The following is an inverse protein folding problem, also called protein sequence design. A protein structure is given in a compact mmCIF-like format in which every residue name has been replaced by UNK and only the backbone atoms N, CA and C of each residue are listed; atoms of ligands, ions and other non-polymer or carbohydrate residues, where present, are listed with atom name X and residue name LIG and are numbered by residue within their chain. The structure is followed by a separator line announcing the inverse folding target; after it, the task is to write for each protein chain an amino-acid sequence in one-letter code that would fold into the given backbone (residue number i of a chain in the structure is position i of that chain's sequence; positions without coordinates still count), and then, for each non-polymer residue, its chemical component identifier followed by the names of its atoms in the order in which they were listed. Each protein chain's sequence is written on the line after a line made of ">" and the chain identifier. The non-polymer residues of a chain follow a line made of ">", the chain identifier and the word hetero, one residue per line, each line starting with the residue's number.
data_IF_767799904100
#
_entry.id   IF_767799904100
#
_cell.length_a   1.000
_cell.length_b   1.000
_cell.length_c   1.000
_cell.angle_alpha   90.00
_cell.angle_beta   90.00
_cell.angle_gamma   90.00
#
_symmetry.space_group_name_H-M   'P 1'
#
loop_
_entity.id
_entity.type
_entity.pdbx_description
1 polymer ?
#
# COMPACT_ATOMS: atom_id res chain seq x y z
N UNK A 1 -21.80 -22.99 -7.84
CA UNK A 1 -20.90 -22.66 -6.20
C UNK A 1 -19.69 -21.72 -6.85
N UNK A 2 -20.40 -20.19 -6.66
CA UNK A 2 -18.60 -19.52 -7.15
C UNK A 2 -17.79 -19.80 -6.26
N UNK A 3 -16.90 -20.30 -6.67
CA UNK A 3 -15.46 -20.77 -5.75
C UNK A 3 -15.11 -18.91 -5.34
N UNK A 4 -14.98 -19.05 -3.89
CA UNK A 4 -14.09 -18.00 -3.57
C UNK A 4 -12.93 -18.16 -3.88
N UNK A 5 -12.89 -16.42 -4.60
CA UNK A 5 -11.51 -16.30 -4.95
C UNK A 5 -10.47 -15.85 -3.80
N UNK A 6 -10.19 -16.83 -3.12
CA UNK A 6 -8.98 -16.84 -2.44
C UNK A 6 -7.46 -16.77 -2.89
N UNK A 7 -7.70 -15.17 -2.88
CA UNK A 7 -5.96 -14.44 -3.59
C UNK A 7 -5.15 -14.60 -2.54
N UNK A 8 -4.15 -16.09 -2.61
CA UNK A 8 -2.75 -15.84 -2.14
C UNK A 8 -2.65 -15.07 -0.61
N UNK A 9 -2.74 -15.31 -0.20
CA UNK A 9 -2.06 -15.62 1.04
C UNK A 9 -0.37 -16.23 1.18
N UNK A 10 0.12 -15.68 0.46
CA UNK A 10 1.72 -16.73 -0.36
C UNK A 10 2.79 -16.21 0.23
N UNK A 11 2.66 -14.97 1.31
CA UNK A 11 3.32 -14.57 1.63
C UNK A 11 3.76 -14.75 3.47
N UNK A 12 2.26 -15.13 3.90
CA UNK A 12 2.50 -15.31 5.54
C UNK A 12 3.08 -16.89 5.75
N UNK A 13 4.25 -17.18 6.39
CA UNK A 13 4.06 -18.05 7.19
C UNK A 13 3.71 -18.72 7.65
N UNK A 14 3.46 -19.81 7.98
CA UNK A 14 2.65 -20.99 8.93
C UNK A 14 2.16 -20.27 10.26
N UNK A 15 2.71 -19.52 11.08
CA UNK A 15 2.85 -18.97 12.07
C UNK A 15 2.18 -17.67 12.40
N UNK A 16 2.25 -16.70 10.64
CA UNK A 16 1.63 -15.59 10.07
C UNK A 16 0.00 -15.45 9.88
N UNK A 17 0.03 -16.96 9.28
CA UNK A 17 -1.35 -17.54 8.80
C UNK A 17 -2.15 -17.66 10.33
N UNK A 18 -1.67 -18.32 11.21
CA UNK A 18 -2.07 -18.98 12.26
C UNK A 18 -2.59 -18.18 13.10
N UNK A 19 -1.97 -16.60 13.02
CA UNK A 19 -2.15 -15.57 14.29
C UNK A 19 -3.17 -14.94 13.28
N UNK A 20 -3.02 -14.84 11.71
CA UNK A 20 -4.17 -13.86 11.09
C UNK A 20 -5.09 -14.27 11.18
N UNK A 21 -5.69 -15.71 10.90
CA UNK A 21 -6.99 -16.67 11.26
C UNK A 21 -7.44 -16.99 12.63
N UNK A 22 -7.01 -16.26 13.41
CA UNK A 22 -7.36 -16.73 14.76
C UNK A 22 -8.12 -14.86 15.15
N UNK A 23 -7.63 -13.98 14.37
CA UNK A 23 -8.50 -12.45 14.59
C UNK A 23 -9.50 -12.79 13.15
N UNK A 24 -10.62 -12.41 13.92
CA UNK A 24 -11.72 -12.24 13.33
C UNK A 24 -11.63 -10.64 12.41
N UNK A 25 -11.62 -11.33 11.02
CA UNK A 25 -11.64 -10.58 9.89
C UNK A 25 -12.91 -9.21 10.16
N UNK A 26 -11.99 -7.97 10.25
CA UNK A 26 -12.63 -6.93 9.91
C UNK A 26 -13.60 -6.80 8.63
N UNK A 27 -14.95 -6.46 8.72
CA UNK A 27 -16.07 -6.60 7.81
C UNK A 27 -15.70 -5.67 7.39
N UNK A 28 -16.37 -5.31 5.64
CA UNK A 28 -16.53 -3.85 5.34
C UNK A 28 -17.51 -4.34 4.20
N UNK A 29 -18.61 -3.76 4.20
CA UNK A 29 -19.80 -3.45 3.48
C UNK A 29 -19.87 -2.67 2.27
N UNK A 30 -19.79 -3.66 1.21
CA UNK A 30 -19.39 -2.84 -0.34
C UNK A 30 -20.81 -1.85 -0.65
N UNK A 31 -20.79 -0.82 -0.87
CA UNK A 31 -22.56 0.09 -1.24
C UNK A 31 -22.21 0.56 -2.33
N UNK A 32 -20.87 0.43 -3.38
CA UNK A 32 -20.60 1.46 -4.32
C UNK A 32 -21.04 0.72 -5.60
N UNK A 33 -21.54 1.89 -6.95
CA UNK A 33 -21.72 1.42 -8.17
C UNK A 33 -19.85 1.72 -8.54
N UNK A 34 -19.40 0.83 -9.10
CA UNK A 34 -18.23 0.86 -9.71
C UNK A 34 -18.36 1.91 -11.42
N UNK A 35 -17.52 2.92 -11.38
CA UNK A 35 -17.38 3.21 -12.92
C UNK A 35 -16.01 3.10 -13.26
N UNK A 36 -16.25 2.39 -14.43
CA UNK A 36 -14.96 2.32 -15.28
C UNK A 36 -13.75 3.69 -15.35
N UNK A 37 -12.87 3.51 -15.03
CA UNK A 37 -12.25 3.99 -15.25
C UNK A 37 -10.75 3.99 -16.39
N UNK A 38 -11.18 5.28 -16.98
CA UNK A 38 -10.46 5.17 -18.40
C UNK A 38 -8.98 5.17 -18.50
N UNK A 39 -8.46 4.27 -19.32
CA UNK A 39 -7.12 4.14 -19.26
C UNK A 39 -6.38 5.55 -19.79
N UNK A 40 -5.85 5.69 -19.11
CA UNK A 40 -4.75 7.34 -19.50
C UNK A 40 -3.70 6.46 -19.57
N UNK A 41 -2.99 6.92 -21.18
CA UNK A 41 -1.92 6.66 -21.46
C UNK A 41 -0.96 8.00 -20.61
N UNK A 42 0.30 7.42 -19.74
CA UNK A 42 1.18 8.52 -18.89
C UNK A 42 2.41 8.34 -19.76
N UNK A 43 3.15 10.07 -20.27
CA UNK A 43 4.20 10.38 -20.65
C UNK A 43 4.80 10.97 -19.49
N UNK A 44 5.88 10.22 -19.31
CA UNK A 44 6.86 10.54 -18.19
C UNK A 44 8.21 11.66 -18.38
N UNK A 45 7.96 12.69 -18.13
CA UNK A 45 9.57 13.89 -18.46
C UNK A 45 10.32 13.71 -17.08
N UNK A 46 10.88 13.31 -16.94
CA UNK A 46 12.18 13.36 -15.67
C UNK A 46 13.59 11.91 -15.96
N UNK A 47 14.50 12.20 -15.73
CA UNK A 47 15.64 11.49 -16.14
C UNK A 47 16.16 11.27 -14.69
N UNK A 48 15.83 11.47 -13.51
CA UNK A 48 16.26 11.51 -12.39
C UNK A 48 15.40 11.01 -11.23
N UNK A 49 15.47 9.43 -10.81
CA UNK A 49 14.75 8.57 -10.05
C UNK A 49 15.27 7.79 -9.02
N UNK A 50 14.73 7.69 -7.81
CA UNK A 50 15.49 7.27 -6.48
C UNK A 50 14.94 6.21 -5.92
N UNK A 51 15.63 5.11 -5.64
CA UNK A 51 15.08 3.76 -4.68
C UNK A 51 13.87 4.29 -3.40
N UNK A 52 12.41 3.58 -3.61
CA UNK A 52 11.85 4.66 -2.37
C UNK A 52 10.55 3.15 -1.66
N UNK A 53 10.24 3.36 -1.16
CA UNK A 53 9.31 2.25 -0.19
C UNK A 53 8.15 3.62 0.06
N UNK A 54 7.00 2.99 -0.62
CA UNK A 54 5.95 3.98 -0.15
C UNK A 54 4.88 2.95 1.05
N UNK A 55 4.91 4.07 2.32
CA UNK A 55 4.43 3.77 3.44
C UNK A 55 2.47 4.05 3.45
N UNK A 56 2.11 3.00 2.87
CA UNK A 56 0.27 3.09 3.20
C UNK A 56 -0.20 3.67 4.58
N UNK A 57 -1.72 3.74 4.32
CA UNK A 57 -2.50 4.40 5.36
C UNK A 57 -2.52 3.12 6.17
N UNK A 58 -2.25 2.00 6.35
CA UNK A 58 -2.33 1.18 7.24
C UNK A 58 -1.15 1.00 7.91
N UNK A 59 0.25 1.48 7.51
CA UNK A 59 1.42 1.98 8.00
C UNK A 59 1.60 3.23 8.51
N UNK A 60 1.26 4.54 7.87
CA UNK A 60 1.02 5.62 8.19
C UNK A 60 0.99 5.83 9.88
N UNK A 61 0.07 5.80 10.75
CA UNK A 61 0.25 4.76 12.27
C UNK A 61 1.26 4.52 13.02
N UNK A 62 2.43 3.98 11.77
CA UNK A 62 3.44 2.95 12.64
C UNK A 62 4.84 3.35 11.86
N UNK A 63 4.61 5.10 11.38
CA UNK A 63 5.65 5.30 10.31
C UNK A 63 7.25 5.63 11.36
N UNK A 64 6.88 5.71 12.45
CA UNK A 64 7.94 5.85 13.55
C UNK A 64 8.63 4.83 13.67
N UNK A 65 7.71 3.70 13.70
CA UNK A 65 8.76 2.24 13.93
C UNK A 65 8.84 1.77 12.92
N UNK A 66 8.38 1.69 11.80
CA UNK A 66 9.01 1.71 10.45
C UNK A 66 10.69 2.04 10.13
N UNK A 67 10.11 3.50 10.19
CA UNK A 67 11.76 4.10 10.48
C UNK A 67 12.71 3.69 11.47
N UNK A 68 12.45 3.17 12.38
CA UNK A 68 12.96 2.86 13.75
C UNK A 68 13.80 0.97 13.39
N UNK A 69 13.08 0.32 12.47
CA UNK A 69 13.28 -0.83 11.63
C UNK A 69 14.36 -0.50 10.83
N UNK A 70 14.56 0.41 9.51
CA UNK A 70 15.09 0.73 8.74
C UNK A 70 16.54 0.89 9.49
N UNK A 71 16.30 2.08 10.08
CA UNK A 71 17.79 3.23 10.83
C UNK A 71 18.53 1.77 11.39
N UNK A 72 17.98 0.90 12.37
CA UNK A 72 18.29 0.12 12.82
C UNK A 72 19.24 -0.94 11.99
N UNK A 73 18.78 -1.13 10.80
CA UNK A 73 19.78 -1.94 9.89
C UNK A 73 19.94 -1.28 8.94
N UNK A 74 20.71 0.20 9.37
CA UNK A 74 21.47 1.30 8.76
C UNK A 74 20.98 1.23 6.88
N UNK A 75 19.95 1.54 7.15
CA UNK A 75 19.27 2.27 5.81
C UNK A 75 19.14 3.93 6.11
N UNK A 76 20.12 4.30 5.00
CA UNK A 76 19.76 6.20 5.11
C UNK A 76 18.47 6.44 4.22
N UNK A 77 17.67 7.01 4.88
CA UNK A 77 16.34 7.89 4.41
C UNK A 77 16.46 9.07 4.46
N UNK A 78 16.79 9.65 2.88
CA UNK A 78 17.23 11.01 2.48
C UNK A 78 16.16 12.09 2.70
N UNK A 79 14.71 11.22 1.78
CA UNK A 79 13.70 12.15 2.57
C UNK A 79 12.33 11.26 2.80
N UNK A 80 11.52 12.10 3.20
CA UNK A 80 10.36 11.67 3.39
C UNK A 80 8.98 12.69 2.97
N UNK A 81 8.58 12.18 2.10
CA UNK A 81 7.39 13.08 1.68
C UNK A 81 6.05 12.40 1.83
N UNK A 82 5.00 13.55 2.48
CA UNK A 82 3.50 13.03 2.48
C UNK A 82 2.77 12.73 0.76
N UNK A 83 1.91 12.25 0.99
CA UNK A 83 0.84 11.78 -0.13
C UNK A 83 -0.19 12.82 0.09
N UNK A 84 -0.35 13.54 -0.73
CA UNK A 84 -1.84 14.54 -0.56
C UNK A 84 -3.21 13.95 -1.23
N UNK A 85 -3.27 12.66 -1.99
CA UNK A 85 -4.09 12.31 -2.27
C UNK A 85 -4.22 10.92 -3.09
N UNK A 86 -3.95 9.92 -1.61
CA UNK A 86 -3.62 8.44 -1.17
C UNK A 86 -4.53 7.61 -2.34
N UNK A 87 -5.68 7.86 -2.79
CA UNK A 87 -6.75 7.23 -3.22
C UNK A 87 -6.51 7.47 -5.00
N UNK A 88 -6.09 8.83 -5.18
CA UNK A 88 -5.49 9.14 -6.80
C UNK A 88 -4.65 8.25 -7.28
N UNK A 89 -3.45 8.54 -6.35
CA UNK A 89 -2.12 7.81 -6.43
C UNK A 89 -1.95 6.17 -6.55
N UNK A 90 -3.17 5.58 -5.86
CA UNK A 90 -3.45 4.14 -6.26
C UNK A 90 -4.09 3.84 -7.71
N UNK A 91 -4.52 4.76 -7.96
CA UNK A 91 -5.84 4.77 -9.16
C UNK A 91 -4.47 4.66 -10.62
N UNK A 92 -3.59 5.64 -10.56
CA UNK A 92 -2.74 6.12 -11.35
C UNK A 92 -1.68 5.11 -11.33
N UNK A 93 -1.05 4.82 -9.77
CA UNK A 93 0.10 3.59 -9.78
C UNK A 93 -0.41 2.25 -10.38
N UNK A 94 -1.73 1.70 -10.53
CA UNK A 94 -2.14 0.56 -10.36
C UNK A 94 -3.03 0.34 -11.47
N UNK A 95 -2.71 1.55 -12.65
CA UNK A 95 -3.89 1.51 -14.16
C UNK A 95 -4.31 -0.30 -14.38
N UNK A 96 -3.75 -0.80 -14.40
CA UNK A 96 -4.22 -2.32 -14.75
C UNK A 96 -5.38 -3.05 -13.40
N UNK A 97 -5.14 -2.94 -12.47
CA UNK A 97 -5.67 -3.59 -11.65
C UNK A 97 -7.59 -2.89 -11.78
N UNK A 98 -8.19 -4.17 -11.35
CA UNK A 98 -10.10 -4.20 -11.66
C UNK A 98 -10.09 -3.03 -10.72
N UNK A 99 -11.29 -1.91 -11.65
CA UNK A 99 -11.39 -0.64 -10.90
C UNK A 99 -12.52 -1.31 -9.84
N UNK A 100 -12.58 -2.37 -9.41
CA UNK A 100 -13.72 -2.77 -8.52
C UNK A 100 -13.02 -3.29 -7.23
N UNK A 101 -11.81 -3.98 -7.62
CA UNK A 101 -10.19 -3.82 -6.32
C UNK A 101 -10.40 -1.96 -5.66
N UNK A 102 -9.67 -1.56 -6.91
CA UNK A 102 -9.38 -0.17 -6.35
C UNK A 102 -10.69 0.85 -5.30
N UNK A 103 -11.94 0.43 -5.62
CA UNK A 103 -13.13 0.89 -4.92
C UNK A 103 -12.68 -0.12 -3.67
N UNK A 104 -12.80 -1.14 -3.49
CA UNK A 104 -12.47 -1.77 -2.57
C UNK A 104 -11.24 -1.36 -1.45
N UNK A 105 -10.51 -0.96 -2.12
CA UNK A 105 -9.60 -0.49 -1.16
C UNK A 105 -9.79 0.58 -0.26
N UNK A 106 -10.07 2.13 -1.88
CA UNK A 106 -10.95 2.83 -1.44
C UNK A 106 -11.90 3.28 0.02
N UNK A 107 -12.61 2.56 -0.07
CA UNK A 107 -13.74 1.84 0.82
C UNK A 107 -12.73 1.73 2.53
N UNK A 108 -11.96 0.52 2.22
CA UNK A 108 -11.62 0.21 3.24
C UNK A 108 -10.54 1.36 3.71
N UNK A 109 -10.13 2.40 2.93
CA UNK A 109 -9.05 3.63 3.58
C UNK A 109 -10.22 4.42 4.22
N UNK A 110 -10.74 4.87 3.73
CA UNK A 110 -12.80 5.85 3.78
C UNK A 110 -12.66 5.06 5.18
N UNK A 111 -13.14 3.94 5.42
CA UNK A 111 -14.06 3.30 7.27
C UNK A 111 -12.55 3.10 7.97
N UNK A 112 -11.25 3.02 7.57
CA UNK A 112 -10.85 2.63 8.86
C UNK A 112 -9.40 3.33 9.03
N UNK A 113 -8.87 4.23 8.18
CA UNK A 113 -7.48 4.57 7.62
C UNK A 113 -7.95 6.21 7.70
N UNK A 114 -8.78 6.69 8.16
CA UNK A 114 -8.95 8.05 7.99
C UNK A 114 -8.48 8.70 9.33
N UNK A 115 -8.06 9.90 9.69
CA UNK A 115 -7.54 10.55 10.71
C UNK A 115 -8.99 11.29 10.92
N UNK A 116 -9.20 11.89 12.34
CA UNK A 116 -10.37 12.30 13.04
C UNK A 116 -10.33 13.91 12.07
N UNK A 117 -9.78 14.15 11.59
CA UNK A 117 -9.89 15.34 10.14
C UNK A 117 -10.51 14.56 8.79
N UNK A 118 -10.61 13.44 8.94
CA UNK A 118 -11.01 12.80 7.38
C UNK A 118 -10.11 12.81 6.94
N UNK A 119 -8.76 13.03 6.97
CA UNK A 119 -7.83 12.71 6.37
C UNK A 119 -6.99 11.27 5.89
N UNK A 120 -6.54 10.64 4.81
CA UNK A 120 -5.63 9.63 4.99
C UNK A 120 -4.61 9.61 4.38
N UNK A 121 -3.38 9.81 5.49
CA UNK A 121 -2.02 9.80 5.48
C UNK A 121 -1.30 8.65 4.83
N UNK A 122 -0.51 8.75 3.71
CA UNK A 122 0.24 8.02 3.36
C UNK A 122 2.01 8.46 2.98
N UNK A 123 3.13 8.39 2.61
CA UNK A 123 4.56 8.43 2.98
C UNK A 123 5.35 7.94 1.94
N UNK A 124 5.97 8.72 1.46
CA UNK A 124 7.00 8.02 0.20
C UNK A 124 8.14 8.21 1.68
N UNK A 125 8.89 7.33 1.58
CA UNK A 125 10.80 7.29 2.24
C UNK A 125 11.58 6.81 0.68
N UNK A 126 12.50 7.96 0.68
CA UNK A 126 13.52 7.93 -0.44
C UNK A 126 14.66 7.83 0.29
N UNK A 127 15.34 6.32 -0.29
CA UNK A 127 16.61 6.22 0.15
C UNK A 127 17.70 6.37 -0.28
N UNK A 128 18.99 6.45 0.19
CA UNK A 128 19.97 6.65 -0.35
C UNK A 128 20.58 5.96 -1.68
N UNK A 129 21.01 6.36 -2.55
CA UNK A 129 21.56 5.83 -3.82
C UNK A 129 22.35 3.99 -3.89
N UNK A 130 23.25 4.06 -2.66
CA UNK A 130 23.47 2.79 -2.60
C UNK A 130 22.48 1.96 -1.70
N UNK A 131 21.29 1.98 -1.90
CA UNK A 131 20.09 0.96 -0.90
C UNK A 131 20.31 0.48 -2.38
N UNK A 132 19.63 -0.95 -2.70
CA UNK A 132 19.14 -1.49 -3.58
C UNK A 132 17.43 -1.76 -4.09
N UNK A 133 17.02 -1.72 -4.99
CA UNK A 133 15.51 -2.69 -4.63
C UNK A 133 15.54 -3.95 -4.36
N UNK A 134 16.47 -5.01 -4.06
CA UNK A 134 16.46 -6.06 -4.18
C UNK A 134 16.80 -6.13 -2.05
N UNK A 135 17.39 -5.12 -1.75
CA UNK A 135 17.24 -4.63 -0.37
C UNK A 135 15.96 -4.12 0.16
N UNK A 136 15.70 -3.07 -0.57
CA UNK A 136 14.10 -2.80 0.01
C UNK A 136 12.90 -3.90 -0.22
N UNK A 137 12.69 -4.68 -0.60
CA UNK A 137 12.01 -6.08 -1.15
C UNK A 137 12.43 -7.19 -0.26
N UNK A 138 13.65 -7.26 0.56
CA UNK A 138 13.70 -8.27 1.19
C UNK A 138 13.52 -7.19 2.79
N UNK A 139 13.83 -6.15 2.96
CA UNK A 139 13.07 -5.09 4.12
C UNK A 139 11.35 -5.17 3.95
N UNK A 140 10.98 -5.12 3.01
CA UNK A 140 9.47 -4.87 2.55
C UNK A 140 8.55 -6.23 3.93
N UNK A 141 9.39 -7.22 3.59
CA UNK A 141 8.87 -8.58 4.05
C UNK A 141 8.76 -9.18 5.33
N UNK A 142 10.17 -8.24 5.98
CA UNK A 142 10.60 -7.80 7.32
C UNK A 142 9.18 -6.99 8.40
N UNK A 143 9.22 -5.92 7.43
CA UNK A 143 8.48 -4.44 8.07
C UNK A 143 7.10 -5.17 8.34
N UNK A 144 6.55 -5.68 7.53
CA UNK A 144 4.92 -6.56 7.18
C UNK A 144 4.91 -7.80 8.02
N UNK A 145 5.97 -8.18 8.69
CA UNK A 145 5.71 -9.18 9.82
C UNK A 145 5.99 -8.10 10.83
N UNK A 146 6.96 -7.62 11.32
CA UNK A 146 6.45 -6.53 12.08
C UNK A 146 5.62 -5.83 12.74
N UNK A 147 4.99 -5.02 11.73
CA UNK A 147 3.91 -4.25 11.71
C UNK A 147 2.66 -4.58 11.88
N UNK A 148 2.72 -6.15 11.10
CA UNK A 148 1.33 -6.67 10.91
C UNK A 148 0.46 -6.47 9.27
N UNK A 149 -0.09 -7.18 8.88
CA UNK A 149 -0.83 -6.91 7.59
C UNK A 149 -2.22 -6.97 8.19
N UNK A 150 -3.25 -6.39 7.73
CA UNK A 150 -4.55 -6.05 7.75
C UNK A 150 -5.50 -6.90 6.84
N UNK A 151 -6.51 -7.95 7.49
CA UNK A 151 -7.05 -8.79 6.69
C UNK A 151 -8.59 -8.32 6.81
N UNK A 152 -9.24 -8.43 5.26
CA UNK A 152 -10.43 -7.58 5.42
C UNK A 152 -11.57 -8.64 4.74
N UNK A 153 -12.41 -8.78 5.17
CA UNK A 153 -14.00 -9.93 4.00
C UNK A 153 -14.99 -8.34 3.60
N UNK A 154 -14.31 -8.48 2.21
CA UNK A 154 -15.31 -7.19 1.29
C UNK A 154 -16.69 -8.47 1.13
N UNK A 155 -17.65 -7.57 1.95
CA UNK A 155 -19.46 -8.23 2.30
C UNK A 155 -20.15 -7.70 0.76
N UNK A 156 -20.62 -7.87 -0.28
CA UNK A 156 -21.50 -7.31 -1.03
C UNK A 156 -22.98 -7.95 -0.74
N UNK A 157 -24.27 -7.27 -0.28
CA UNK A 157 -25.12 -7.67 0.26
C UNK A 157 -25.29 -8.69 1.91
N UNK A 158 -25.65 -9.64 1.94
CA UNK A 158 -25.10 -10.84 2.83
C UNK A 158 -24.07 -11.74 2.73
N UNK A 159 -23.67 -11.78 1.74
CA UNK A 159 -22.41 -12.69 1.52
C UNK A 159 -20.61 -12.19 1.02
N UNK A 160 -19.99 -13.38 1.93
CA UNK A 160 -18.70 -12.41 1.82
C UNK A 160 -18.10 -12.64 0.54
N UNK A 161 -17.71 -11.89 -0.56
CA UNK A 161 -17.73 -11.92 -2.06
C UNK A 161 -16.33 -12.03 -2.05
N UNK A 162 -15.43 -11.26 -1.10
CA UNK A 162 -13.93 -10.95 -1.62
C UNK A 162 -13.45 -10.98 -0.33
N UNK A 163 -12.34 -11.31 -0.12
CA UNK A 163 -11.47 -11.31 0.74
C UNK A 163 -9.83 -10.84 0.57
N UNK A 164 -9.36 -9.40 1.10
CA UNK A 164 -8.16 -8.77 0.79
C UNK A 164 -7.56 -7.89 1.96
N UNK A 165 -6.14 -8.25 1.47
CA UNK A 165 -5.63 -7.76 2.78
C UNK A 165 -4.60 -6.30 2.52
N UNK A 166 -4.40 -5.36 3.16
CA UNK A 166 -4.05 -4.09 3.71
C UNK A 166 -2.84 -4.57 4.19
N UNK A 167 -1.82 -3.98 3.23
CA UNK A 167 0.06 -4.39 3.63
C UNK A 167 -0.01 -2.54 4.17
N UNK A 168 1.21 -2.51 5.28
CA UNK A 168 1.58 -1.56 5.60
C UNK A 168 2.38 -0.90 4.70
N UNK A 169 3.09 -1.54 3.77
CA UNK A 169 4.23 -0.71 2.83
C UNK A 169 4.32 -1.23 1.42
N UNK A 170 4.95 -0.37 0.50
CA UNK A 170 4.90 -1.46 -0.83
C UNK A 170 6.23 -0.92 -1.55
N UNK A 171 6.64 -1.67 -2.31
CA UNK A 171 8.11 -0.96 -2.60
C UNK A 171 7.80 -1.70 -4.13
N UNK A 172 8.61 -1.00 -5.13
CA UNK A 172 8.12 -1.27 -6.24
C UNK A 172 9.32 -1.76 -6.70
N UNK A 173 8.47 -3.53 -7.80
CA UNK A 173 9.79 -3.90 -8.31
C UNK A 173 10.56 -2.76 -9.36
N UNK A 174 11.67 -3.71 -9.41
CA UNK A 174 12.69 -3.48 -10.48
C UNK A 174 12.24 -2.69 -11.63
N UNK A 175 11.33 -3.32 -12.63
CA UNK A 175 10.78 -2.72 -13.83
C UNK A 175 10.19 -1.56 -13.64
N UNK A 176 9.08 -1.58 -12.41
CA UNK A 176 8.42 -0.59 -12.16
C UNK A 176 8.97 0.64 -11.74
N UNK A 177 9.62 0.69 -10.87
CA UNK A 177 10.26 1.82 -9.54
C UNK A 177 10.54 2.92 -10.34
N UNK A 178 10.91 2.92 -11.59
CA UNK A 178 11.22 4.01 -12.21
C UNK A 178 9.73 4.94 -12.56
N UNK A 179 8.70 3.68 -13.14
CA UNK A 179 7.45 4.62 -13.24
C UNK A 179 6.63 4.86 -12.16
N UNK A 180 6.35 4.56 -11.09
CA UNK A 180 5.84 4.53 -10.04
C UNK A 180 6.14 6.09 -9.11
N UNK A 181 8.07 6.02 -9.12
CA UNK A 181 8.46 7.28 -8.30
C UNK A 181 7.60 8.42 -8.77
N UNK A 182 7.82 8.70 -10.22
CA UNK A 182 7.25 9.72 -10.65
C UNK A 182 5.84 9.85 -10.80
N UNK A 183 4.69 8.76 -10.70
CA UNK A 183 3.38 8.72 -9.96
C UNK A 183 3.49 9.01 -9.04
N UNK A 184 4.23 8.81 -7.70
CA UNK A 184 4.30 9.00 -6.75
C UNK A 184 4.64 10.45 -6.02
N UNK A 185 5.76 11.21 -6.55
CA UNK A 185 6.19 12.39 -6.69
C UNK A 185 5.00 13.15 -7.25
N UNK A 186 4.56 12.74 -8.24
CA UNK A 186 3.14 13.90 -8.78
C UNK A 186 2.20 14.25 -7.78
N UNK A 187 2.29 13.41 -6.72
CA UNK A 187 1.16 13.63 -5.69
C UNK A 187 1.28 13.60 -4.26
N UNK A 188 3.26 13.63 -3.80
CA UNK A 188 3.79 14.31 -3.27
C UNK A 188 3.70 16.08 -2.73
N UNK A 189 3.70 16.15 -1.44
CA UNK A 189 3.29 17.50 -1.16
C UNK A 189 4.38 18.57 -0.64
N UNK A 190 5.10 18.03 0.87
CA UNK A 190 6.01 18.49 1.46
C UNK A 190 7.07 17.64 1.75
N UNK A 191 8.56 17.75 1.85
CA UNK A 191 9.18 17.33 2.72
C UNK A 191 8.79 17.69 4.36
N UNK A 192 8.67 16.42 4.84
CA UNK A 192 9.12 16.21 6.39
C UNK A 192 10.69 15.78 6.55
N UNK A 193 10.80 17.05 7.84
CA UNK A 193 12.02 16.50 8.52
C UNK A 193 12.01 16.18 9.58
#
# INVERSE_FOLDING_TARGET
>A
MNKRNKWKIRNLGCWGYLKASLKKNKKVYFKGNVTTVEKRSQVFMEDKWENFMLVKPSGANKLNKIIGILTKKHYIINEILEIKDYNQLMIDMFPNVNPLEVAYWKQINDEFYKDPYGNIKAYILIFDKNVSVEQLEKEKIFIRRKCGIDIYDVIDGEKPVYETSITPIHVPDKENMRKEYFVAFKYSSKKIH
#
